data_IF_471395509390
#
_entry.id   IF_471395509390
#
_cell.length_a   1.000
_cell.length_b   1.000
_cell.length_c   1.000
_cell.angle_alpha   90.00
_cell.angle_beta   90.00
_cell.angle_gamma   90.00
#
_symmetry.space_group_name_H-M   'P 1'
#
loop_
_entity.id
_entity.type
_entity.pdbx_description
1 polymer ?
#
# COMPACT_ATOMS: atom_id res chain seq x y z
N UNK A 1 -10.32 6.89 -13.79
CA UNK A 1 -10.97 7.24 -12.71
C UNK A 1 -9.12 7.99 -12.64
N UNK A 2 -8.12 7.39 -13.08
CA UNK A 2 -6.80 8.18 -13.25
C UNK A 2 -6.96 9.82 -13.72
N UNK A 3 -6.97 9.37 -14.87
CA UNK A 3 -7.23 11.09 -15.76
C UNK A 3 -7.85 11.79 -15.29
N UNK A 4 -8.94 11.39 -14.23
CA UNK A 4 -9.75 12.74 -14.11
C UNK A 4 -9.62 13.50 -12.87
N UNK A 5 -8.38 12.25 -12.25
CA UNK A 5 -7.75 12.41 -10.62
C UNK A 5 -6.71 13.97 -11.38
N UNK A 6 -6.06 13.64 -12.11
CA UNK A 6 -5.20 14.62 -12.84
C UNK A 6 -5.67 15.48 -13.51
N UNK A 7 -7.01 15.80 -14.06
CA UNK A 7 -7.80 17.03 -14.24
C UNK A 7 -7.96 17.94 -13.45
N UNK A 8 -8.77 16.80 -12.18
CA UNK A 8 -9.20 17.97 -10.99
C UNK A 8 -7.83 18.88 -10.33
N UNK A 9 -6.36 17.91 -10.10
CA UNK A 9 -5.63 18.40 -9.91
C UNK A 9 -5.25 19.41 -10.09
N UNK A 10 -5.00 19.49 -11.79
CA UNK A 10 -4.41 20.54 -12.82
C UNK A 10 -5.83 21.18 -12.51
N UNK A 11 -6.92 21.59 -12.63
CA UNK A 11 -8.25 22.61 -12.14
C UNK A 11 -7.39 23.53 -11.50
N UNK A 12 -7.78 22.41 -9.97
CA UNK A 12 -7.55 23.58 -8.54
C UNK A 12 -6.57 24.57 -8.73
N UNK A 13 -7.12 25.31 -7.66
CA UNK A 13 -6.82 26.67 -7.97
C UNK A 13 -5.45 26.84 -5.67
N UNK A 14 -4.18 26.03 -6.66
CA UNK A 14 -3.07 26.16 -5.87
C UNK A 14 -2.20 27.11 -6.61
N UNK A 15 -1.23 27.62 -6.14
CA UNK A 15 -0.23 28.32 -6.23
C UNK A 15 1.13 27.34 -7.72
N UNK A 16 1.57 27.58 -8.47
CA UNK A 16 2.12 26.86 -9.57
C UNK A 16 3.22 25.88 -9.41
N UNK A 17 4.01 26.63 -8.40
CA UNK A 17 5.15 26.05 -7.09
C UNK A 17 4.53 24.62 -6.53
N UNK A 18 3.66 25.38 -5.40
CA UNK A 18 2.82 23.95 -4.77
C UNK A 18 2.50 22.98 -5.92
N UNK A 19 1.77 23.05 -7.26
CA UNK A 19 1.50 22.02 -7.88
C UNK A 19 2.38 21.06 -8.80
N UNK A 20 3.71 22.31 -8.81
CA UNK A 20 4.92 21.21 -9.31
C UNK A 20 5.02 20.76 -8.36
N UNK A 21 5.44 20.70 -7.08
CA UNK A 21 5.88 20.40 -5.93
C UNK A 21 4.76 19.01 -5.67
N UNK A 22 4.07 18.94 -5.76
CA UNK A 22 2.80 17.67 -5.20
C UNK A 22 2.64 16.78 -6.67
N UNK A 23 3.14 17.87 -7.87
CA UNK A 23 2.77 16.34 -9.17
C UNK A 23 4.49 15.66 -8.74
N UNK A 24 5.05 16.11 -8.22
CA UNK A 24 6.29 14.99 -8.20
C UNK A 24 5.96 14.09 -7.22
N UNK A 25 5.52 14.41 -6.41
CA UNK A 25 4.96 13.21 -5.03
C UNK A 25 3.89 12.19 -5.99
N UNK A 26 3.23 12.89 -6.36
CA UNK A 26 2.00 12.18 -6.83
C UNK A 26 2.73 11.25 -7.87
N UNK A 27 3.78 10.95 -8.76
CA UNK A 27 4.69 10.74 -9.51
C UNK A 27 5.06 9.90 -8.87
N UNK A 28 6.10 10.24 -8.12
CA UNK A 28 6.53 9.16 -7.01
C UNK A 28 5.65 7.91 -6.25
N UNK A 29 4.27 8.45 -6.24
CA UNK A 29 3.65 7.21 -5.38
C UNK A 29 3.07 6.57 -6.73
N UNK A 30 2.87 6.92 -7.72
CA UNK A 30 1.91 5.97 -8.79
C UNK A 30 3.59 4.81 -9.39
N UNK A 31 4.67 5.74 -9.27
CA UNK A 31 5.73 4.60 -9.35
C UNK A 31 6.27 3.75 -8.79
N UNK A 32 6.03 4.01 -7.30
CA UNK A 32 6.45 3.29 -6.13
C UNK A 32 5.14 1.89 -5.88
N UNK A 33 3.95 2.46 -6.38
CA UNK A 33 2.59 1.23 -6.70
C UNK A 33 2.46 0.99 -7.35
N UNK A 34 3.68 0.89 -8.79
CA UNK A 34 3.63 0.46 -9.87
C UNK A 34 4.64 -0.80 -9.96
N UNK A 35 5.73 -0.23 -9.36
CA UNK A 35 6.86 -1.60 -8.64
C UNK A 35 6.55 -2.12 -7.75
N UNK A 36 5.16 -1.94 -6.77
CA UNK A 36 4.68 -2.89 -5.49
C UNK A 36 4.21 -3.58 -6.24
N UNK A 37 3.23 -3.04 -7.19
CA UNK A 37 2.20 -4.43 -8.10
C UNK A 37 3.32 -5.57 -8.88
N UNK A 38 4.37 -5.35 -9.43
CA UNK A 38 5.52 -6.12 -9.79
C UNK A 38 6.00 -6.82 -9.25
N UNK A 39 6.32 -6.54 -7.82
CA UNK A 39 6.71 -7.18 -6.50
C UNK A 39 5.97 -8.29 -6.17
N UNK A 40 4.43 -7.79 -5.93
CA UNK A 40 3.52 -8.73 -5.80
C UNK A 40 3.33 -9.81 -6.65
N UNK A 41 3.28 -9.33 -8.10
CA UNK A 41 2.91 -10.49 -8.66
C UNK A 41 4.10 -11.80 -9.11
N UNK A 42 5.43 -11.09 -8.97
CA UNK A 42 6.85 -11.77 -8.74
C UNK A 42 6.53 -12.34 -7.68
N UNK A 43 6.41 -12.11 -6.11
CA UNK A 43 5.89 -12.97 -4.95
C UNK A 43 5.05 -14.38 -5.26
N UNK A 44 4.10 -14.18 -5.79
CA UNK A 44 3.19 -15.22 -5.88
C UNK A 44 3.91 -16.66 -7.04
N UNK A 45 4.95 -15.99 -7.55
CA UNK A 45 5.36 -17.33 -8.09
C UNK A 45 6.95 -17.52 -7.51
N UNK A 46 7.16 -17.26 -6.99
CA UNK A 46 8.21 -18.17 -5.39
C UNK A 46 7.51 -19.15 -4.92
N UNK A 47 8.41 -20.29 -4.95
CA UNK A 47 7.89 -21.25 -4.08
C UNK A 47 8.32 -21.08 -2.59
N UNK A 48 8.92 -20.03 -2.14
CA UNK A 48 9.13 -19.65 -0.56
C UNK A 48 9.39 -17.87 -0.75
N UNK A 49 8.45 -17.40 -0.36
CA UNK A 49 8.50 -16.11 0.17
C UNK A 49 9.35 -15.56 1.49
N UNK A 50 10.11 -14.85 1.83
CA UNK A 50 10.29 -14.19 3.10
C UNK A 50 9.58 -13.25 3.91
N UNK A 51 9.10 -13.16 5.00
CA UNK A 51 8.48 -11.87 5.70
C UNK A 51 9.44 -10.49 5.10
N UNK A 52 9.99 -10.36 4.90
CA UNK A 52 11.31 -8.92 4.36
C UNK A 52 10.73 -8.43 3.14
N UNK A 53 10.01 -9.38 1.72
CA UNK A 53 9.37 -9.49 0.41
C UNK A 53 8.49 -8.97 0.92
N UNK A 54 7.25 -9.65 1.64
CA UNK A 54 6.07 -9.24 1.69
C UNK A 54 5.91 -7.66 2.89
N UNK A 55 6.64 -7.74 3.28
CA UNK A 55 6.41 -5.66 3.75
C UNK A 55 6.97 -5.32 3.07
N UNK A 56 8.19 -5.35 1.92
CA UNK A 56 8.61 -4.63 0.78
C UNK A 56 7.50 -4.48 -0.17
N UNK A 57 6.19 -5.32 -0.08
CA UNK A 57 5.21 -5.39 -0.88
C UNK A 57 4.17 -4.36 -0.58
N UNK A 58 4.14 -4.58 1.03
CA UNK A 58 3.43 -3.52 1.34
C UNK A 58 3.55 -1.78 1.76
N UNK A 59 4.92 -1.86 1.57
CA UNK A 59 5.55 -0.64 1.90
C UNK A 59 5.15 0.31 0.17
N UNK A 60 5.40 -0.87 -0.89
CA UNK A 60 5.52 -0.23 -2.15
C UNK A 60 3.98 -0.15 -2.92
N UNK A 61 3.09 -1.60 -2.28
CA UNK A 61 1.86 -1.60 -3.24
C UNK A 61 0.89 -0.73 -2.21
N UNK A 62 1.09 -0.99 -1.41
CA UNK A 62 -0.38 -0.40 -0.76
C UNK A 62 0.06 0.78 0.81
N UNK A 63 1.22 0.81 1.39
CA UNK A 63 1.76 2.21 1.85
C UNK A 63 1.85 3.24 1.23
N UNK A 64 2.09 3.51 0.47
CA UNK A 64 2.44 4.23 -0.74
C UNK A 64 1.46 5.34 -1.34
N UNK A 65 0.41 4.76 -1.69
CA UNK A 65 -0.92 5.23 -2.13
C UNK A 65 -1.61 5.55 -0.90
N UNK A 66 -2.40 4.64 0.37
CA UNK A 66 -2.99 4.54 0.60
C UNK A 66 -3.10 5.75 1.89
N UNK A 67 -1.71 5.97 2.78
CA UNK A 67 -1.06 6.44 3.50
C UNK A 67 -0.12 7.73 3.55
N UNK A 68 1.41 7.27 2.71
CA UNK A 68 1.85 8.13 2.39
C UNK A 68 1.77 8.97 1.67
N UNK A 69 1.20 8.39 0.47
CA UNK A 69 0.96 9.68 -0.98
C UNK A 69 -0.21 11.04 -0.35
N UNK A 70 -0.94 10.32 0.11
CA UNK A 70 -2.51 11.46 0.49
C UNK A 70 -2.13 12.13 1.25
N UNK A 71 -1.39 11.98 2.71
CA UNK A 71 -0.88 12.88 3.51
C UNK A 71 0.55 13.69 3.09
N UNK A 72 1.13 13.60 2.06
CA UNK A 72 2.62 14.38 1.74
C UNK A 72 2.02 15.36 0.72
N UNK A 73 0.85 14.69 -0.35
CA UNK A 73 0.63 15.36 -1.27
C UNK A 73 0.09 16.46 -0.58
N UNK A 74 -1.13 16.46 0.59
CA UNK A 74 -2.16 16.75 1.03
C UNK A 74 -0.78 17.67 1.80
N UNK A 75 0.19 17.89 2.29
CA UNK A 75 0.94 18.45 3.41
C UNK A 75 1.49 19.74 2.32
N UNK A 76 1.80 19.03 1.03
CA UNK A 76 2.62 19.88 -0.19
C UNK A 76 1.84 21.42 -0.65
N UNK A 77 0.48 20.57 -1.28
CA UNK A 77 -0.76 21.73 -1.24
C UNK A 77 -0.91 22.76 -0.22
N UNK A 78 -0.75 22.39 1.10
CA UNK A 78 -0.94 23.20 2.32
C UNK A 78 0.18 24.18 2.40
N UNK A 79 1.30 24.21 1.47
CA UNK A 79 2.98 24.63 1.45
C UNK A 79 3.39 24.11 2.86
N UNK A 80 3.35 23.07 3.27
CA UNK A 80 4.06 22.55 4.34
C UNK A 80 5.49 22.65 4.54
N UNK A 81 6.28 22.87 5.94
CA UNK A 81 7.34 22.78 5.50
C UNK A 81 7.96 21.72 5.50
N UNK A 82 9.41 21.03 4.80
CA UNK A 82 10.23 19.81 4.84
C UNK A 82 10.08 19.30 5.96
N UNK A 83 10.01 19.97 7.27
CA UNK A 83 10.29 18.88 8.45
C UNK A 83 8.84 18.55 8.86
N UNK A 84 8.12 19.22 8.67
CA UNK A 84 6.45 18.40 8.66
C UNK A 84 6.75 17.40 7.64
N UNK A 85 6.82 17.26 6.53
CA UNK A 85 6.20 16.68 5.38
C UNK A 85 7.10 15.29 5.96
N UNK A 86 8.51 15.49 6.71
CA UNK A 86 9.13 14.27 6.39
C UNK A 86 8.96 13.58 8.09
N UNK A 87 7.97 14.19 9.05
CA UNK A 87 7.53 13.79 10.13
C UNK A 87 6.42 13.03 9.30
N UNK A 88 5.33 13.62 8.61
CA UNK A 88 4.31 12.87 7.99
C UNK A 88 4.71 11.37 7.30
N UNK A 89 5.93 11.32 6.47
CA UNK A 89 6.57 9.93 5.90
C UNK A 89 7.01 9.35 6.96
N UNK A 90 7.56 9.57 8.36
CA UNK A 90 7.61 8.37 9.33
C UNK A 90 6.14 8.04 10.28
N UNK A 91 5.52 8.93 10.30
CA UNK A 91 4.40 8.26 10.81
C UNK A 91 3.50 7.27 9.65
N UNK A 92 3.14 7.86 8.41
CA UNK A 92 2.66 7.15 7.28
C UNK A 92 3.07 6.19 6.97
N UNK A 93 4.15 5.63 6.63
CA UNK A 93 4.69 4.33 6.19
C UNK A 93 4.14 3.41 6.86
N UNK A 94 4.76 2.88 8.51
CA UNK A 94 3.83 1.94 9.04
C UNK A 94 2.72 1.67 9.60
N UNK A 95 1.96 2.57 9.52
CA UNK A 95 0.46 2.95 9.47
C UNK A 95 0.10 2.15 7.96
N UNK A 96 0.23 2.50 6.80
CA UNK A 96 0.28 1.89 5.76
C UNK A 96 0.23 0.20 5.77
N UNK A 97 1.87 -0.26 6.05
CA UNK A 97 2.05 -1.54 6.33
C UNK A 97 0.95 -2.29 7.27
N UNK A 98 0.76 -1.72 8.67
CA UNK A 98 -0.41 -1.54 9.46
C UNK A 98 -1.95 -2.48 8.84
N UNK A 99 -2.22 -1.50 8.42
CA UNK A 99 -3.47 -1.28 7.57
C UNK A 99 -3.27 -2.53 6.54
N UNK A 100 -2.56 -3.12 5.67
CA UNK A 100 -2.55 -3.97 4.57
C UNK A 100 -2.28 -5.33 5.69
N UNK A 101 -1.81 -5.12 7.00
CA UNK A 101 -1.63 -6.72 7.43
C UNK A 101 -3.26 -6.43 8.38
N UNK A 102 -4.04 -5.30 8.77
CA UNK A 102 -5.00 -5.75 8.85
C UNK A 102 -6.07 -6.01 7.75
N UNK A 103 -5.91 -5.52 6.19
CA UNK A 103 -6.94 -6.32 5.43
C UNK A 103 -6.76 -8.01 4.96
N UNK A 104 -5.06 -7.91 5.29
CA UNK A 104 -4.83 -9.79 4.73
C UNK A 104 -5.43 -10.15 6.22
N UNK A 105 -5.39 -10.00 7.47
CA UNK A 105 -6.61 -10.93 8.74
C UNK A 105 -7.23 -10.37 8.45
N UNK A 106 -8.66 -8.99 7.91
CA UNK A 106 -10.08 -9.37 7.89
C UNK A 106 -10.10 -10.25 6.16
N UNK A 107 -9.39 -10.50 5.62
CA UNK A 107 -9.34 -11.05 4.07
C UNK A 107 -9.20 -12.50 4.21
N UNK A 108 -8.93 -13.20 5.60
CA UNK A 108 -9.12 -14.59 6.14
C UNK A 108 -10.32 -14.75 7.43
N UNK A 109 -10.24 -14.18 7.91
CA UNK A 109 -10.85 -14.15 9.16
C UNK A 109 -12.39 -13.21 9.56
N UNK A 110 -12.30 -12.46 8.33
CA UNK A 110 -13.56 -11.26 8.81
C UNK A 110 -14.87 -11.50 8.06
N UNK A 111 -15.54 -10.93 8.32
CA UNK A 111 -17.45 -11.19 7.48
C UNK A 111 -17.81 -10.83 6.30
N UNK A 112 -17.71 -11.30 4.96
CA UNK A 112 -18.07 -11.04 4.14
C UNK A 112 -19.19 -9.64 4.12
N UNK A 113 -20.47 -9.70 4.74
CA UNK A 113 -20.84 -8.74 4.89
C UNK A 113 -20.28 -7.51 5.71
N UNK A 114 -19.51 -7.68 5.66
CA UNK A 114 -18.79 -6.02 6.43
C UNK A 114 -17.63 -5.87 5.13
N UNK A 115 -16.84 -7.37 4.94
CA UNK A 115 -16.14 -6.43 4.01
C UNK A 115 -16.51 -6.59 2.51
N UNK A 116 -17.71 -7.11 2.34
CA UNK A 116 -17.95 -7.31 0.32
C UNK A 116 -16.92 -8.15 -0.37
N UNK A 117 -16.08 -8.90 0.18
CA UNK A 117 -15.18 -9.93 0.05
C UNK A 117 -15.59 -11.34 0.38
N UNK A 118 -15.39 -12.22 -0.89
CA UNK A 118 -15.48 -13.45 -0.14
C UNK A 118 -14.40 -14.03 0.80
N UNK A 119 -14.50 -14.69 2.14
CA UNK A 119 -13.68 -14.44 3.05
C UNK A 119 -12.61 -16.36 2.21
N UNK A 120 -11.51 -16.13 2.75
CA UNK A 120 -10.13 -16.79 2.44
C UNK A 120 -9.76 -16.36 0.85
N UNK A 121 -10.89 -15.10 0.04
CA UNK A 121 -10.01 -14.92 -1.63
C UNK A 121 -8.64 -15.28 -2.01
N UNK A 122 -7.83 -14.71 -1.02
CA UNK A 122 -6.37 -14.08 -0.98
C UNK A 122 -5.75 -15.93 -0.96
N UNK A 123 -5.79 -16.71 -0.27
CA UNK A 123 -5.98 -18.08 -0.30
C UNK A 123 -6.01 -18.90 -1.55
N UNK A 124 -7.69 -18.78 -1.91
CA UNK A 124 -7.37 -19.21 -3.04
C UNK A 124 -6.53 -18.98 -4.07
N UNK A 125 -6.83 -17.68 -4.12
CA UNK A 125 -5.53 -16.93 -5.45
C UNK A 125 -3.95 -17.38 -4.64
N UNK A 126 -3.53 -17.80 -4.15
CA UNK A 126 -1.86 -18.00 -3.56
C UNK A 126 -1.11 -17.14 -3.24
N UNK A 127 -2.42 -15.80 -2.81
CA UNK A 127 -1.55 -15.14 -2.17
C UNK A 127 -0.55 -15.10 -1.31
N UNK A 128 0.46 -14.71 -1.20
CA UNK A 128 2.15 -14.72 0.11
C UNK A 128 1.30 -13.77 0.96
N UNK A 129 0.79 -13.59 1.70
CA UNK A 129 0.37 -12.67 2.97
C UNK A 129 1.43 -13.00 4.14
N UNK A 130 1.61 -12.46 5.05
CA UNK A 130 2.18 -12.50 6.13
C UNK A 130 1.59 -13.79 7.13
N UNK A 131 0.45 -13.99 7.35
CA UNK A 131 -0.08 -15.22 7.79
C UNK A 131 0.29 -16.41 7.21
N UNK A 132 -0.21 -16.32 5.57
CA UNK A 132 0.14 -17.45 5.49
C UNK A 132 1.34 -17.95 5.91
N UNK A 133 2.29 -17.23 5.48
CA UNK A 133 4.01 -17.51 5.70
C UNK A 133 4.39 -18.09 6.99
N UNK A 134 3.45 -17.22 7.97
CA UNK A 134 3.71 -17.76 9.55
C UNK A 134 2.99 -19.16 9.72
N UNK A 135 1.64 -19.65 8.76
CA UNK A 135 1.09 -21.07 9.38
C UNK A 135 2.08 -21.99 8.77
N UNK A 136 2.43 -21.37 8.08
CA UNK A 136 3.50 -22.35 6.78
C UNK A 136 5.15 -22.58 7.60
N UNK A 137 5.18 -21.61 8.35
CA UNK A 137 6.45 -21.84 9.20
C UNK A 137 6.46 -22.58 10.53
N UNK A 138 5.17 -22.56 11.40
CA UNK A 138 5.11 -22.70 12.39
C UNK A 138 3.93 -23.99 12.56
N UNK A 139 3.50 -24.35 11.17
CA UNK A 139 2.46 -25.87 11.12
C UNK A 139 3.05 -26.86 10.98
N UNK A 140 2.52 -28.10 11.74
CA UNK A 140 2.93 -29.19 11.72
C UNK A 140 2.66 -29.66 9.73
N UNK A 141 3.82 -30.38 9.83
CA UNK A 141 3.71 -31.60 8.58
C UNK A 141 2.04 -32.00 8.05
N UNK A 142 1.26 -32.11 8.82
CA UNK A 142 0.01 -32.31 8.38
C UNK A 142 -0.77 -31.17 8.21
N UNK A 143 -0.30 -29.65 8.61
CA UNK A 143 -0.65 -29.13 8.19
C UNK A 143 -0.63 -28.41 6.76
N UNK A 144 0.41 -28.25 6.45
CA UNK A 144 1.08 -27.86 4.84
C UNK A 144 0.82 -28.68 3.77
#
# INVERSE_FOLDING_TARGET
AYLLGYELFTSAKFPPTQKMQTLVEINNMIFKCGVGEILDVNLGYRKKAKEKDILKVHRYKTASYTTEGPLVVGAKLAGAKKGLVQKLRLFSKPLGVAFQIQDDILGLFGDERETGKPVGSDLRQGKQTLLILHALQNGSSKDR
#
